data_IF_267630507264
#
_entry.id   IF_267630507264
#
_cell.length_a   1.000
_cell.length_b   1.000
_cell.length_c   1.000
_cell.angle_alpha   90.00
_cell.angle_beta   90.00
_cell.angle_gamma   90.00
#
_symmetry.space_group_name_H-M   'P 1'
#
loop_
_entity.id
_entity.type
_entity.pdbx_description
1 polymer ?
#
# COMPACT_ATOMS: atom_id res chain seq x y z
N UNK A 1 10.48 0.14 -1.53
CA UNK A 1 10.11 -1.30 -0.39
C UNK A 1 9.57 -2.41 -1.16
N UNK A 2 8.73 -2.27 -1.51
CA UNK A 2 7.54 -3.16 -2.34
C UNK A 2 8.49 -3.52 -3.66
N UNK A 3 8.59 -2.54 -4.62
CA UNK A 3 9.43 -3.24 -5.43
C UNK A 3 11.01 -3.51 -5.65
N UNK A 4 11.67 -2.73 -4.47
CA UNK A 4 12.44 -3.78 -4.35
C UNK A 4 13.23 -4.75 -3.59
N UNK A 5 11.85 -5.53 -2.71
CA UNK A 5 11.66 -6.74 -3.14
C UNK A 5 11.43 -7.49 -3.95
N UNK A 6 10.51 -7.10 -5.36
CA UNK A 6 10.26 -7.27 -6.44
C UNK A 6 11.50 -7.51 -7.53
N UNK A 7 12.22 -6.56 -7.65
CA UNK A 7 13.55 -6.84 -7.95
C UNK A 7 14.52 -7.77 -7.64
N UNK A 8 14.21 -8.69 -6.86
CA UNK A 8 15.13 -9.59 -6.54
C UNK A 8 15.42 -11.17 -6.37
N UNK A 9 13.72 -10.95 -6.43
CA UNK A 9 12.92 -12.56 -6.41
C UNK A 9 13.04 -13.09 -7.37
N UNK A 10 13.83 -14.78 -7.65
CA UNK A 10 13.72 -15.58 -8.64
C UNK A 10 12.04 -15.25 -8.86
N UNK A 11 11.68 -15.93 -10.07
CA UNK A 11 10.53 -16.42 -10.65
C UNK A 11 10.40 -17.88 -9.96
N UNK A 12 10.79 -18.36 -9.14
CA UNK A 12 10.76 -19.91 -8.57
C UNK A 12 10.29 -19.09 -7.13
N UNK A 13 10.60 -18.35 -6.86
CA UNK A 13 10.58 -17.96 -5.05
C UNK A 13 9.55 -16.78 -4.87
N UNK A 14 9.03 -16.71 -5.89
CA UNK A 14 7.67 -15.78 -6.45
C UNK A 14 6.67 -16.24 -5.36
N UNK A 15 6.28 -17.34 -5.53
CA UNK A 15 4.86 -17.99 -4.94
C UNK A 15 4.90 -17.78 -3.42
N UNK A 16 5.62 -18.20 -3.18
CA UNK A 16 6.01 -17.80 -1.25
C UNK A 16 6.57 -16.38 -1.31
N UNK A 17 7.08 -16.13 -1.93
CA UNK A 17 7.12 -14.15 -1.66
C UNK A 17 5.69 -13.83 -1.89
N UNK A 18 4.75 -14.13 -2.46
CA UNK A 18 3.55 -13.42 -2.59
C UNK A 18 2.45 -14.12 -1.30
N UNK A 19 2.88 -15.22 -0.89
CA UNK A 19 1.72 -15.70 0.66
C UNK A 19 2.10 -15.00 1.50
N UNK A 20 3.13 -13.82 1.52
CA UNK A 20 3.67 -13.53 2.83
C UNK A 20 2.96 -11.96 2.85
N UNK A 21 2.60 -11.35 1.76
CA UNK A 21 1.81 -10.20 1.42
C UNK A 21 0.22 -10.71 2.16
N UNK A 22 -0.22 -11.69 3.02
CA UNK A 22 -1.35 -12.02 3.64
C UNK A 22 -2.77 -11.94 2.51
N UNK A 23 -4.08 -11.85 3.18
CA UNK A 23 -5.25 -11.90 2.38
C UNK A 23 -5.81 -10.45 2.10
N UNK A 24 -5.52 -9.73 3.17
CA UNK A 24 -5.88 -8.59 3.96
C UNK A 24 -6.26 -6.98 2.60
N UNK A 25 -7.11 -6.32 3.17
CA UNK A 25 -7.09 -4.75 1.95
C UNK A 25 -5.73 -4.43 2.89
N UNK A 26 -5.10 -3.46 2.33
CA UNK A 26 -3.71 -2.38 2.85
C UNK A 26 -3.88 -1.18 2.00
N UNK A 27 -3.75 -0.03 2.46
CA UNK A 27 -3.33 1.29 2.26
C UNK A 27 -2.05 1.42 1.20
N UNK A 28 -1.79 1.64 0.01
CA UNK A 28 -1.09 2.03 -0.89
C UNK A 28 -0.54 3.07 -1.08
N UNK A 29 0.43 4.36 -0.47
CA UNK A 29 0.65 5.41 -1.23
C UNK A 29 1.49 5.27 -1.99
N UNK A 30 0.99 6.59 -2.99
CA UNK A 30 1.69 6.44 -4.19
C UNK A 30 1.61 7.89 -4.55
N UNK A 31 2.26 8.62 -3.60
CA UNK A 31 2.85 10.37 -3.91
C UNK A 31 4.30 10.59 -4.00
N UNK A 32 5.21 11.87 -3.97
CA UNK A 32 6.20 11.93 -3.74
C UNK A 32 7.12 11.86 -2.57
N UNK A 33 6.54 11.50 -1.26
CA UNK A 33 6.97 11.83 -0.07
C UNK A 33 7.33 9.87 -0.01
N UNK A 34 8.92 10.08 0.42
CA UNK A 34 9.13 8.74 0.86
C UNK A 34 8.79 8.50 2.51
N UNK A 35 8.53 7.56 2.87
CA UNK A 35 8.30 7.09 4.28
C UNK A 35 9.27 7.47 5.59
N UNK A 36 10.24 8.02 5.03
CA UNK A 36 11.14 9.14 6.17
C UNK A 36 10.69 10.75 6.09
N UNK A 37 10.32 11.03 5.03
CA UNK A 37 9.74 12.49 4.59
C UNK A 37 8.08 12.59 5.04
N UNK A 38 7.55 11.52 5.10
CA UNK A 38 5.97 11.89 5.86
C UNK A 38 5.90 11.38 7.32
N UNK A 39 6.93 10.63 8.02
CA UNK A 39 7.28 10.72 9.29
C UNK A 39 8.05 11.74 9.77
N UNK A 40 8.99 12.61 8.83
CA UNK A 40 9.59 13.99 9.71
C UNK A 40 8.53 15.18 9.51
N UNK A 41 7.64 15.27 8.29
CA UNK A 41 6.69 16.29 8.06
C UNK A 41 5.66 15.84 9.37
N UNK A 42 5.16 14.86 9.67
CA UNK A 42 4.27 14.79 10.90
C UNK A 42 4.78 14.58 12.28
N UNK A 43 5.60 14.98 12.18
CA UNK A 43 6.86 14.85 13.65
C UNK A 43 6.62 15.87 13.84
N UNK A 44 7.20 17.29 12.48
CA UNK A 44 6.71 18.77 12.57
C UNK A 44 5.93 19.21 13.02
N UNK A 45 4.46 18.92 12.35
CA UNK A 45 3.49 19.17 12.96
C UNK A 45 3.07 19.17 14.04
N UNK A 46 3.39 18.08 14.62
CA UNK A 46 2.97 17.07 16.05
C UNK A 46 3.67 18.33 17.05
N UNK A 47 4.97 18.88 16.56
CA UNK A 47 6.13 19.63 17.58
C UNK A 47 5.38 21.03 17.48
N UNK A 48 5.13 21.63 16.24
CA UNK A 48 4.44 22.50 16.01
C UNK A 48 3.45 23.08 17.23
N UNK A 49 2.45 21.67 17.18
CA UNK A 49 1.07 21.91 18.22
C UNK A 49 1.52 21.65 19.50
N UNK A 50 2.62 21.23 19.69
CA UNK A 50 2.88 20.96 21.16
C UNK A 50 2.45 19.32 21.68
N UNK A 51 1.99 18.85 20.77
CA UNK A 51 1.40 17.23 20.72
C UNK A 51 2.53 16.39 20.47
N UNK A 52 3.23 16.49 20.56
CA UNK A 52 4.88 15.24 20.03
C UNK A 52 4.47 14.11 21.26
N UNK A 53 3.89 14.65 22.41
CA UNK A 53 4.34 14.45 23.97
C UNK A 53 3.06 13.31 23.85
N UNK A 54 3.57 11.32 24.35
CA UNK A 54 2.12 10.68 24.11
C UNK A 54 1.09 11.28 25.26
N UNK A 55 1.14 11.96 26.05
CA UNK A 55 -0.03 12.30 27.02
C UNK A 55 -0.71 13.53 26.62
N UNK A 56 -0.10 14.50 25.86
CA UNK A 56 -0.28 15.61 25.00
C UNK A 56 -1.68 14.94 23.55
N UNK A 57 -0.86 14.31 22.73
CA UNK A 57 -1.16 13.56 21.84
C UNK A 57 -2.36 12.70 22.29
N UNK A 58 -2.36 11.74 23.22
CA UNK A 58 -3.75 11.43 23.96
C UNK A 58 -4.95 12.04 24.20
N UNK A 59 -4.35 12.99 24.45
CA UNK A 59 -5.64 14.41 24.90
C UNK A 59 -6.36 15.22 24.04
N UNK A 60 -5.04 15.04 22.95
CA UNK A 60 -5.65 15.26 21.30
C UNK A 60 -6.56 14.73 20.73
N UNK A 61 -6.12 13.62 20.59
CA UNK A 61 -7.08 12.50 20.10
C UNK A 61 -8.40 12.38 20.56
N UNK A 62 -8.37 11.88 21.74
CA UNK A 62 -9.81 12.51 22.75
C UNK A 62 -10.46 13.15 22.48
N UNK A 63 -9.94 14.60 22.46
CA UNK A 63 -10.52 15.76 22.25
C UNK A 63 -11.64 16.01 20.72
N UNK A 64 -10.79 14.90 19.58
CA UNK A 64 -11.32 14.89 18.60
C UNK A 64 -11.95 13.53 18.03
N UNK A 65 -13.15 13.18 18.71
CA UNK A 65 -13.55 12.00 18.80
C UNK A 65 -12.26 10.49 18.05
N UNK A 66 -11.53 10.41 18.82
CA UNK A 66 -10.59 9.61 18.41
C UNK A 66 -9.44 9.10 17.57
N UNK A 67 -9.56 10.38 16.82
CA UNK A 67 -8.31 10.59 15.92
C UNK A 67 -8.11 11.85 15.53
N UNK A 68 -7.08 11.99 14.70
CA UNK A 68 -6.28 13.90 14.16
C UNK A 68 -6.15 13.64 13.01
N UNK A 69 -5.95 14.87 12.23
CA UNK A 69 -5.45 15.13 10.94
C UNK A 69 -4.93 15.20 10.51
N UNK A 70 -3.90 15.59 9.79
CA UNK A 70 -2.69 15.93 9.31
C UNK A 70 -2.47 15.90 7.60
N UNK A 71 -2.49 16.82 7.07
CA UNK A 71 -2.27 17.15 5.77
C UNK A 71 -0.36 17.46 5.17
N UNK A 72 0.01 16.32 4.62
CA UNK A 72 1.39 16.88 3.40
C UNK A 72 1.81 17.69 2.74
N UNK A 73 2.70 17.92 3.02
CA UNK A 73 3.05 19.10 1.77
C UNK A 73 3.00 18.33 0.18
N UNK A 74 2.34 17.55 -0.01
CA UNK A 74 1.89 16.49 -1.73
C UNK A 74 0.67 16.46 -1.33
N UNK A 75 0.13 17.21 -0.56
CA UNK A 75 -1.43 17.42 -0.40
C UNK A 75 -2.27 15.75 0.43
N UNK A 76 -1.47 15.08 0.54
CA UNK A 76 -1.72 13.57 0.97
C UNK A 76 -2.65 14.14 2.54
N UNK A 77 -3.17 13.62 2.82
CA UNK A 77 -3.80 13.31 4.27
C UNK A 77 -4.03 11.96 4.89
N UNK A 78 -3.67 12.07 6.10
CA UNK A 78 -3.45 11.43 7.45
C UNK A 78 -3.88 11.38 8.28
N UNK A 79 -4.31 10.24 8.70
CA UNK A 79 -5.09 9.97 9.85
C UNK A 79 -4.27 9.30 11.09
N UNK A 80 -4.39 10.04 12.04
CA UNK A 80 -3.37 9.76 13.37
C UNK A 80 -4.26 9.16 14.47
N UNK A 81 -3.95 7.86 14.73
CA UNK A 81 -5.05 7.53 16.22
C UNK A 81 -3.86 7.29 17.14
N UNK A 82 -4.34 6.98 18.62
CA UNK A 82 -3.64 6.18 19.42
C UNK A 82 -3.65 5.07 19.08
N UNK A 83 -2.24 4.64 19.45
CA UNK A 83 -1.78 3.08 19.52
C UNK A 83 -1.39 2.22 20.51
N UNK A 84 -2.36 0.89 20.07
CA UNK A 84 -1.60 0.31 21.66
C UNK A 84 -0.54 -0.08 22.53
N UNK A 85 0.59 0.66 21.62
CA UNK A 85 1.88 0.19 21.42
C UNK A 85 2.41 1.37 22.59
N UNK A 86 2.95 1.47 23.89
CA UNK A 86 3.61 2.65 24.49
C UNK A 86 4.75 3.10 23.79
N UNK A 87 5.67 2.48 23.26
CA UNK A 87 6.84 3.15 22.18
C UNK A 87 6.08 3.38 20.78
N UNK A 88 4.97 3.57 20.32
CA UNK A 88 4.70 3.42 18.93
C UNK A 88 3.29 4.32 18.95
N UNK A 89 3.11 5.29 20.22
CA UNK A 89 1.57 5.78 20.24
C UNK A 89 1.07 6.32 19.58
N UNK A 90 1.40 6.52 18.39
CA UNK A 90 0.98 7.30 17.10
C UNK A 90 0.26 6.25 15.88
N UNK A 91 -0.38 5.83 15.44
CA UNK A 91 -0.83 4.66 14.96
C UNK A 91 -1.95 5.50 13.67
N UNK A 92 -0.66 5.32 12.53
CA UNK A 92 -1.00 5.93 11.22
C UNK A 92 -1.89 5.48 10.21
N UNK A 93 -2.47 5.74 9.11
CA UNK A 93 -3.04 5.30 8.31
C UNK A 93 -3.36 6.59 7.23
N UNK A 94 -3.66 6.41 5.66
CA UNK A 94 -4.25 7.25 4.71
C UNK A 94 -5.54 7.74 5.33
N UNK A 95 -6.11 8.88 5.00
CA UNK A 95 -6.92 9.33 5.52
C UNK A 95 -8.09 8.96 4.37
N UNK A 96 -9.67 9.27 4.39
CA UNK A 96 -10.25 8.10 3.62
C UNK A 96 -10.16 9.50 2.18
N UNK A 97 -10.54 8.48 1.15
CA UNK A 97 -10.18 9.56 -0.45
C UNK A 97 -8.90 10.33 -0.18
N UNK A 98 -8.05 10.16 0.74
CA UNK A 98 -6.68 10.80 0.70
C UNK A 98 -6.03 10.97 -0.59
N UNK A 99 -5.82 12.32 -1.30
CA UNK A 99 -4.60 12.41 -2.65
C UNK A 99 -3.49 11.34 -2.05
N UNK A 100 -3.40 10.56 -3.32
CA UNK A 100 -1.85 9.87 -3.76
C UNK A 100 -2.02 8.31 -2.69
N UNK A 101 -3.38 8.03 -2.29
CA UNK A 101 -3.28 6.98 -1.22
C UNK A 101 -4.42 5.68 -2.20
N UNK A 102 -4.39 4.36 -2.47
CA UNK A 102 -5.10 3.66 -2.51
C UNK A 102 -5.76 2.56 -1.93
N UNK A 103 -7.00 2.12 -1.95
CA UNK A 103 -7.13 1.03 -0.89
C UNK A 103 -7.00 0.08 -1.92
N UNK A 104 -5.76 -1.17 -1.47
CA UNK A 104 -5.90 -2.02 -2.76
C UNK A 104 -6.35 -3.62 -2.17
N UNK A 105 -6.78 -4.66 -2.44
CA UNK A 105 -6.78 -5.79 -2.22
C UNK A 105 -5.66 -6.42 -2.13
N UNK A 106 -4.79 -7.34 -1.13
CA UNK A 106 -4.00 -8.50 -1.52
C UNK A 106 -4.21 -9.17 -2.68
N UNK A 107 -4.99 -9.75 -3.46
CA UNK A 107 -5.13 -10.43 -4.28
C UNK A 107 -4.82 -9.45 -5.42
N UNK A 108 -5.25 -8.19 -5.67
CA UNK A 108 -4.78 -7.40 -6.83
C UNK A 108 -3.17 -7.47 -6.97
N UNK A 109 -3.08 -6.68 -5.45
CA UNK A 109 -1.55 -6.81 -5.58
C UNK A 109 -0.12 -8.00 -6.05
N UNK A 110 -1.00 -8.81 -5.37
CA UNK A 110 0.06 -10.35 -5.87
C UNK A 110 -0.35 -10.41 -7.25
N UNK A 111 -1.47 -10.07 -7.81
CA UNK A 111 -1.08 -10.26 -9.44
C UNK A 111 -0.50 -9.64 -10.17
N UNK A 112 -0.87 -8.49 -9.49
CA UNK A 112 -0.08 -7.44 -10.60
C UNK A 112 1.77 -7.46 -10.40
N UNK A 113 2.36 -8.61 -8.82
CA UNK A 113 3.28 -8.58 -8.34
C UNK A 113 3.70 -9.71 -9.46
N UNK A 114 2.76 -10.49 -9.96
CA UNK A 114 2.88 -12.10 -10.59
C UNK A 114 3.04 -11.48 -11.80
N UNK A 115 2.49 -10.99 -12.37
CA UNK A 115 2.47 -10.17 -13.75
C UNK A 115 3.44 -9.57 -14.28
N UNK A 116 4.11 -8.54 -13.42
CA UNK A 116 5.49 -7.99 -13.35
C UNK A 116 6.82 -8.85 -13.66
N UNK A 117 6.98 -9.94 -12.42
CA UNK A 117 7.89 -10.74 -12.33
C UNK A 117 7.97 -11.95 -14.18
N UNK A 118 6.68 -12.03 -14.40
CA UNK A 118 6.13 -12.36 -15.70
C UNK A 118 6.67 -12.34 -16.79
N UNK A 119 6.59 -11.02 -16.77
CA UNK A 119 6.68 -9.72 -18.27
C UNK A 119 8.21 -9.54 -18.46
N UNK A 120 8.74 -9.75 -16.65
CA UNK A 120 10.59 -8.96 -16.76
C UNK A 120 11.39 -10.92 -17.15
N UNK A 121 10.29 -11.66 -17.22
CA UNK A 121 10.86 -12.77 -17.73
C UNK A 121 10.53 -13.91 -18.93
N UNK A 122 9.77 -13.27 -19.96
CA UNK A 122 9.19 -13.23 -21.05
C UNK A 122 8.49 -14.47 -21.49
N UNK A 123 8.20 -14.53 -19.91
CA UNK A 123 6.66 -15.41 -19.99
C UNK A 123 5.56 -15.60 -19.78
N UNK A 124 5.21 -14.04 -20.28
CA UNK A 124 4.05 -13.99 -21.05
C UNK A 124 3.81 -14.22 -22.30
N UNK A 125 2.29 -14.26 -22.87
CA UNK A 125 1.80 -15.05 -24.33
C UNK A 125 1.38 -13.64 -25.34
N UNK A 126 0.77 -12.38 -24.15
CA UNK A 126 1.04 -11.45 -24.45
C UNK A 126 -1.21 -11.44 -25.04
N UNK A 127 -1.44 -12.28 -24.65
CA UNK A 127 -3.05 -12.18 -24.49
C UNK A 127 -3.15 -11.89 -23.25
N UNK A 128 -3.97 -10.25 -22.55
CA UNK A 128 -3.82 -10.06 -21.33
C UNK A 128 -4.74 -11.06 -20.43
N UNK A 129 -5.51 -11.21 -20.69
CA UNK A 129 -7.03 -11.85 -19.52
C UNK A 129 -6.21 -13.63 -19.70
N UNK A 130 -5.59 -14.44 -20.49
CA UNK A 130 -4.76 -15.43 -20.07
C UNK A 130 -3.88 -15.26 -19.18
N UNK A 131 -2.89 -13.98 -19.87
CA UNK A 131 -1.87 -13.59 -18.83
C UNK A 131 -1.95 -13.77 -17.65
N UNK A 132 -2.97 -12.69 -17.21
CA UNK A 132 -3.77 -12.87 -15.92
C UNK A 132 -4.36 -13.66 -15.12
N UNK A 133 -4.52 -14.61 -15.89
CA UNK A 133 -5.27 -15.80 -15.07
C UNK A 133 -4.23 -16.60 -15.07
N UNK A 134 -3.30 -17.19 -15.63
CA UNK A 134 -1.90 -17.84 -15.67
C UNK A 134 -0.88 -17.31 -14.48
N UNK A 135 -0.95 -15.91 -14.37
CA UNK A 135 -0.15 -15.62 -12.85
C UNK A 135 -1.18 -15.42 -11.84
N UNK A 136 -2.66 -15.75 -11.63
CA UNK A 136 -3.34 -15.93 -10.49
C UNK A 136 -3.26 -17.18 -10.19
N UNK A 137 -2.74 -18.22 -10.84
CA UNK A 137 -2.98 -19.28 -10.78
C UNK A 137 -1.97 -19.87 -9.91
N UNK A 138 -0.80 -19.05 -10.14
CA UNK A 138 0.70 -19.14 -9.69
C UNK A 138 0.57 -18.15 -8.10
N UNK A 139 -0.59 -17.61 -7.77
CA UNK A 139 -0.35 -17.46 -6.55
C UNK A 139 -1.77 -17.89 -5.82
N UNK A 140 -1.72 -18.63 -6.16
CA UNK A 140 -3.29 -19.47 -6.12
C UNK A 140 -4.77 -19.03 -5.91
N UNK A 141 -4.98 -17.79 -6.80
CA UNK A 141 -5.54 -16.95 -6.92
C UNK A 141 -6.60 -17.50 -7.66
N UNK A 142 -8.42 -16.97 -7.59
CA UNK A 142 -9.18 -17.92 -8.75
C UNK A 142 -8.98 -16.80 -9.92
N UNK A 143 -9.42 -17.71 -10.84
CA UNK A 143 -9.54 -16.83 -12.19
C UNK A 143 -10.44 -15.27 -12.56
N UNK A 144 -10.00 -14.29 -13.07
CA UNK A 144 -11.11 -13.43 -13.13
C UNK A 144 -11.73 -14.01 -14.66
N UNK A 145 -13.27 -13.46 -14.69
CA UNK A 145 -13.68 -13.58 -16.37
C UNK A 145 -13.50 -13.21 -17.11
N UNK A 146 -13.25 -11.69 -17.27
CA UNK A 146 -12.90 -10.59 -17.81
C UNK A 146 -12.31 -9.74 -17.71
N UNK A 147 -11.81 -8.60 -18.48
CA UNK A 147 -11.30 -7.28 -18.12
C UNK A 147 -11.34 -6.81 -17.61
N UNK A 148 -12.87 -6.63 -17.96
CA UNK A 148 -14.20 -5.37 -17.17
C UNK A 148 -13.91 -5.84 -15.83
N UNK A 149 -13.94 -6.83 -15.23
CA UNK A 149 -13.67 -7.51 -13.70
C UNK A 149 -12.60 -7.20 -13.36
N UNK A 150 -11.56 -7.06 -14.07
CA UNK A 150 -10.32 -7.13 -13.91
C UNK A 150 -9.61 -5.45 -13.73
N UNK A 151 -10.50 -4.66 -13.77
CA UNK A 151 -10.58 -3.24 -14.40
C UNK A 151 -9.32 -2.24 -12.99
N UNK A 152 -9.63 -2.59 -11.72
CA UNK A 152 -8.95 -2.01 -10.48
C UNK A 152 -7.55 -2.88 -10.20
N UNK A 153 -7.40 -4.18 -10.94
CA UNK A 153 -6.16 -4.87 -10.98
C UNK A 153 -5.25 -4.51 -12.14
N UNK A 154 -5.74 -4.24 -13.43
CA UNK A 154 -5.11 -3.78 -14.05
C UNK A 154 -4.01 -2.29 -14.35
N UNK A 155 -5.18 -1.13 -13.10
CA UNK A 155 -5.11 -0.05 -12.44
C UNK A 155 -3.56 -0.15 -11.15
N UNK A 156 -3.70 -1.18 -10.96
CA UNK A 156 -2.58 -1.95 -9.66
C UNK A 156 -1.63 -1.89 -10.94
N UNK A 157 -1.78 -3.07 -11.48
CA UNK A 157 -0.01 -3.28 -12.49
C UNK A 157 0.27 -2.14 -13.29
N UNK A 158 -0.53 -1.14 -13.97
CA UNK A 158 0.13 0.29 -14.34
C UNK A 158 0.82 0.62 -13.62
N UNK A 159 0.60 0.88 -12.16
CA UNK A 159 1.33 1.72 -10.96
C UNK A 159 2.24 0.73 -10.38
N UNK A 160 2.39 0.16 -10.19
CA UNK A 160 3.67 -1.04 -10.02
C UNK A 160 4.39 -0.99 -11.40
N UNK A 161 4.03 -0.36 -12.43
CA UNK A 161 5.20 -0.59 -13.84
C UNK A 161 5.74 1.42 -13.72
N UNK A 162 5.24 2.47 -12.83
CA UNK A 162 6.03 3.48 -13.00
C UNK A 162 6.67 3.69 -12.17
N UNK A 163 6.41 3.39 -10.92
CA UNK A 163 7.68 3.09 -9.74
C UNK A 163 8.83 2.65 -10.54
#
# INVERSE_FOLDING_TARGET
MLQQMLTRVSPAELPAALQKIGTSQMDMYTGTLTPEMIFNEITAQLTAQDILLPAAFAARVAAHHGYTEVTLSDTSCWILRLSDDPERYVHLHPGRYSPHSLRIKAAALKTAMAYKAAERNGLLTGELLTDINAVRAMAALSPVRSLEDAQHMLKIISLVSQG
#
